data_IF_567121407081
#
_entry.id   IF_567121407081
#
_cell.length_a   1.000
_cell.length_b   1.000
_cell.length_c   1.000
_cell.angle_alpha   90.00
_cell.angle_beta   90.00
_cell.angle_gamma   90.00
#
_symmetry.space_group_name_H-M   'P 1'
#
loop_
_entity.id
_entity.type
_entity.pdbx_description
1 polymer ?
#
# COMPACT_ATOMS: atom_id res chain seq x y z
N UNK A 1 -10.97 -1.35 -4.33
CA UNK A 1 -11.94 -1.91 -4.84
C UNK A 1 -12.72 -1.69 -6.44
N UNK A 2 -12.44 -2.48 -7.27
CA UNK A 2 -13.16 -1.71 -8.82
C UNK A 2 -14.57 -2.89 -8.76
N UNK A 3 -15.24 -2.45 -9.06
CA UNK A 3 -16.46 -3.24 -9.21
C UNK A 3 -17.10 -3.12 -11.07
N UNK A 4 -17.03 -4.16 -11.80
CA UNK A 4 -17.26 -4.06 -13.04
C UNK A 4 -18.23 -5.16 -13.45
N UNK A 5 -19.86 -4.56 -13.57
CA UNK A 5 -20.87 -4.75 -13.66
C UNK A 5 -21.08 -5.64 -15.05
N UNK A 6 -20.73 -5.37 -16.26
CA UNK A 6 -20.40 -6.30 -17.32
C UNK A 6 -19.88 -7.41 -16.99
N UNK A 7 -18.69 -7.19 -16.67
CA UNK A 7 -17.88 -8.92 -16.85
C UNK A 7 -18.45 -9.52 -15.22
N UNK A 8 -19.16 -8.69 -14.03
CA UNK A 8 -19.12 -9.12 -12.82
C UNK A 8 -18.09 -10.10 -12.30
N UNK A 9 -16.65 -9.01 -12.03
CA UNK A 9 -15.98 -8.93 -11.52
C UNK A 9 -15.75 -7.87 -10.41
N UNK A 10 -15.42 -8.20 -9.31
CA UNK A 10 -14.60 -7.03 -7.90
C UNK A 10 -13.52 -7.77 -7.97
N UNK A 11 -12.50 -6.36 -8.20
CA UNK A 11 -11.02 -6.80 -8.01
C UNK A 11 -10.97 -6.20 -6.76
N UNK A 12 -10.27 -6.37 -5.48
CA UNK A 12 -9.70 -5.60 -4.07
C UNK A 12 -7.93 -5.31 -4.55
N UNK A 13 -7.71 -4.13 -4.23
CA UNK A 13 -6.43 -3.89 -4.41
C UNK A 13 -5.73 -3.68 -3.24
N UNK A 14 -4.81 -4.22 -2.67
CA UNK A 14 -4.61 -4.40 -1.50
C UNK A 14 -4.43 -3.49 -0.05
N UNK A 15 -3.86 -2.05 -0.88
CA UNK A 15 -3.94 -0.94 -0.14
C UNK A 15 -5.43 -0.47 0.17
N UNK A 16 -6.33 -0.57 -0.52
CA UNK A 16 -7.66 -0.45 -0.28
C UNK A 16 -8.26 -1.44 0.55
N UNK A 17 -8.08 -3.02 0.73
CA UNK A 17 -8.43 -3.50 1.90
C UNK A 17 -7.92 -3.12 3.03
N UNK A 18 -6.62 -2.39 3.34
CA UNK A 18 -6.26 -2.62 4.27
C UNK A 18 -6.55 -0.60 4.93
N UNK A 19 -7.16 -0.18 3.89
CA UNK A 19 -7.66 0.97 4.80
C UNK A 19 -9.28 0.93 4.84
N UNK A 20 -9.81 -0.22 4.28
CA UNK A 20 -11.34 -0.61 4.94
C UNK A 20 -11.55 -1.25 6.28
N UNK A 21 -10.21 -2.14 6.37
CA UNK A 21 -10.07 -2.48 7.68
C UNK A 21 -9.58 -1.59 9.11
N UNK A 22 -8.80 -0.47 8.46
CA UNK A 22 -8.84 0.75 9.69
C UNK A 22 -10.14 1.29 9.66
N UNK A 23 -11.14 1.96 8.43
CA UNK A 23 -12.16 2.56 8.37
C UNK A 23 -12.81 2.33 7.47
N UNK A 24 -13.87 1.09 7.46
CA UNK A 24 -14.38 1.33 6.50
C UNK A 24 -15.27 2.33 5.74
N UNK A 25 -16.05 3.41 6.34
CA UNK A 25 -16.48 4.37 5.49
C UNK A 25 -15.76 5.20 4.79
N UNK A 26 -14.00 5.62 5.41
CA UNK A 26 -13.32 6.14 4.26
C UNK A 26 -12.70 5.38 3.43
N UNK A 27 -12.90 4.58 3.51
CA UNK A 27 -12.32 3.22 2.13
C UNK A 27 -13.71 3.45 1.26
N UNK A 28 -15.13 3.79 1.55
CA UNK A 28 -15.96 3.95 0.61
C UNK A 28 -15.91 5.15 -0.21
N UNK A 29 -15.32 6.20 0.85
CA UNK A 29 -15.61 7.68 0.50
C UNK A 29 -14.46 8.12 -0.08
N UNK A 30 -13.05 7.66 -0.50
CA UNK A 30 -12.22 7.84 -1.34
C UNK A 30 -12.63 6.64 -2.52
N UNK A 31 -13.73 6.01 -2.66
CA UNK A 31 -14.15 5.15 -3.87
C UNK A 31 -15.06 6.82 -4.61
N UNK A 32 -15.63 7.07 -3.27
CA UNK A 32 -16.77 7.92 -3.60
C UNK A 32 -16.55 9.21 -4.67
N UNK A 33 -15.37 9.90 -3.58
CA UNK A 33 -14.89 11.11 -4.11
C UNK A 33 -13.10 11.01 -3.93
N UNK A 34 -12.61 10.44 -5.38
CA UNK A 34 -11.15 10.47 -5.22
C UNK A 34 -10.41 10.97 -4.83
N UNK A 35 -10.85 12.80 -5.46
CA UNK A 35 -10.25 13.93 -5.75
C UNK A 35 -9.82 14.26 -3.88
N UNK A 36 -10.52 13.68 -3.20
CA UNK A 36 -10.12 14.35 -1.68
C UNK A 36 -9.22 13.35 -1.44
N UNK A 37 -8.89 12.53 -1.81
CA UNK A 37 -7.49 11.27 -1.71
C UNK A 37 -6.11 11.93 -1.96
N UNK A 38 -6.01 13.27 -1.50
CA UNK A 38 -4.80 13.91 -1.80
C UNK A 38 -3.04 13.23 -0.92
N UNK A 39 -2.38 13.31 -1.75
CA UNK A 39 -1.13 12.75 -1.41
C UNK A 39 -0.47 13.97 -0.20
N UNK A 40 0.61 13.74 0.51
CA UNK A 40 1.47 14.49 1.37
C UNK A 40 2.46 14.47 0.70
N UNK A 41 3.58 15.43 1.40
CA UNK A 41 5.08 15.23 0.92
C UNK A 41 6.07 13.91 1.49
N UNK A 42 5.08 13.78 2.46
CA UNK A 42 5.42 12.40 3.10
C UNK A 42 5.17 11.07 2.29
N UNK A 43 4.28 10.96 1.33
CA UNK A 43 4.23 10.27 -0.03
C UNK A 43 4.63 10.60 -0.74
N UNK A 44 5.34 11.60 -1.18
CA UNK A 44 5.69 12.16 -2.14
C UNK A 44 7.42 11.44 -2.33
N UNK A 45 7.64 11.77 -1.32
CA UNK A 45 9.11 11.12 -0.61
C UNK A 45 9.46 9.81 -0.52
N UNK A 46 8.45 9.33 -0.53
CA UNK A 46 7.90 7.66 -0.32
C UNK A 46 8.15 7.30 -1.26
N UNK A 47 7.30 7.87 -2.49
CA UNK A 47 7.14 7.15 -3.88
C UNK A 47 8.59 7.67 -4.80
N UNK A 48 9.37 9.10 -4.15
CA UNK A 48 10.80 9.21 -4.73
C UNK A 48 11.92 8.45 -4.12
N UNK A 49 11.93 7.72 -2.88
CA UNK A 49 12.91 6.58 -2.86
C UNK A 49 12.25 5.26 -3.77
N UNK A 50 11.16 4.85 -3.57
CA UNK A 50 10.69 3.74 -4.73
C UNK A 50 11.30 4.14 -5.83
N UNK A 51 11.04 4.61 -6.81
CA UNK A 51 11.69 4.96 -8.04
C UNK A 51 13.36 4.96 -8.05
N UNK A 52 13.81 5.06 -7.00
CA UNK A 52 15.12 4.97 -6.46
C UNK A 52 15.52 3.88 -6.46
N UNK A 53 14.82 2.91 -5.68
CA UNK A 53 15.10 1.84 -5.96
C UNK A 53 14.57 0.52 -6.54
N UNK A 54 13.70 0.79 -7.64
CA UNK A 54 13.03 0.22 -8.55
C UNK A 54 14.77 -0.12 -9.54
N UNK A 55 14.94 1.11 -10.04
CA UNK A 55 16.10 1.48 -10.92
C UNK A 55 17.29 0.66 -9.92
N UNK A 56 17.93 0.66 -9.16
CA UNK A 56 18.74 0.07 -8.22
C UNK A 56 18.67 -1.92 -8.34
N UNK A 57 17.42 -2.28 -8.30
CA UNK A 57 17.03 -3.60 -7.88
C UNK A 57 17.18 -4.08 -9.83
N UNK A 58 16.94 -3.25 -10.78
CA UNK A 58 17.04 -3.66 -12.13
C UNK A 58 18.82 -3.67 -12.46
N UNK A 59 19.26 -3.29 -11.43
CA UNK A 59 20.83 -3.03 -12.10
C UNK A 59 21.45 -1.53 -12.77
N UNK A 60 20.19 -0.68 -12.84
CA UNK A 60 20.57 0.55 -12.56
C UNK A 60 21.95 1.22 -11.82
N UNK A 61 22.70 2.22 -12.47
CA UNK A 61 23.65 2.71 -12.00
C UNK A 61 23.12 3.74 -10.60
N UNK A 62 23.69 4.48 -10.07
CA UNK A 62 23.12 5.37 -9.10
C UNK A 62 22.38 7.06 -9.46
N UNK A 63 23.34 6.79 -10.66
CA UNK A 63 22.96 8.08 -11.42
C UNK A 63 21.80 8.48 -12.10
N UNK A 64 21.33 6.93 -12.69
CA UNK A 64 20.09 6.89 -13.13
C UNK A 64 18.80 6.44 -12.28
N UNK A 65 19.55 5.77 -11.24
CA UNK A 65 18.94 5.63 -10.16
C UNK A 65 17.87 6.65 -9.09
N UNK A 66 18.86 7.80 -9.24
CA UNK A 66 18.61 9.02 -8.26
C UNK A 66 18.57 10.11 -9.53
N UNK A 67 18.17 10.07 -10.59
CA UNK A 67 16.99 10.58 -11.74
C UNK A 67 15.93 10.22 -11.79
N UNK A 68 15.78 8.95 -11.72
CA UNK A 68 14.29 8.41 -11.62
C UNK A 68 13.85 8.65 -10.27
N UNK A 69 14.26 8.63 -9.11
CA UNK A 69 13.78 8.88 -7.80
C UNK A 69 13.54 10.74 -7.77
N UNK A 70 14.76 11.14 -8.01
CA UNK A 70 13.75 12.52 -8.40
C UNK A 70 12.63 13.00 -9.36
N UNK A 71 12.47 12.90 -10.58
CA UNK A 71 11.65 12.33 -11.40
C UNK A 71 10.33 11.80 -10.64
N UNK A 72 10.08 10.95 -10.08
CA UNK A 72 9.24 10.55 -8.72
C UNK A 72 8.61 10.99 -8.53
N UNK A 73 9.82 11.92 -7.37
CA UNK A 73 9.44 13.04 -6.41
C UNK A 73 8.97 14.32 -6.68
N UNK A 74 9.27 14.32 -8.10
CA UNK A 74 8.91 16.10 -8.86
C UNK A 74 7.65 15.96 -9.27
N UNK A 75 7.38 14.81 -9.59
CA UNK A 75 5.96 14.13 -10.13
C UNK A 75 4.64 14.32 -9.22
N UNK A 76 5.24 13.81 -7.69
CA UNK A 76 4.09 13.95 -6.91
C UNK A 76 4.17 14.74 -6.13
N UNK A 77 5.48 16.10 -6.00
CA UNK A 77 4.97 17.40 -5.41
C UNK A 77 4.29 18.18 -6.82
N UNK A 78 4.25 17.91 -7.74
CA UNK A 78 3.53 19.08 -8.57
C UNK A 78 2.09 18.83 -8.72
N UNK A 79 1.75 17.33 -8.24
CA UNK A 79 0.22 17.20 -7.45
C UNK A 79 -0.46 18.06 -6.52
N UNK A 80 -1.85 18.21 -6.67
CA UNK A 80 -2.21 18.77 -5.25
C UNK A 80 -1.96 18.10 -3.83
N UNK A 81 -1.32 18.19 -2.92
CA UNK A 81 -0.81 17.81 -2.19
C UNK A 81 -0.58 18.41 -0.53
N UNK A 82 -0.89 17.39 0.63
CA UNK A 82 -0.69 18.01 2.22
C UNK A 82 0.30 17.96 2.53
N UNK A 83 0.97 19.76 3.27
CA UNK A 83 2.23 19.81 3.77
C UNK A 83 2.18 19.25 5.34
N UNK A 84 2.45 18.09 5.32
CA UNK A 84 2.36 17.26 6.37
C UNK A 84 3.99 17.25 7.41
N UNK A 85 4.46 18.55 7.35
CA UNK A 85 5.66 19.05 7.92
C UNK A 85 7.37 18.74 7.38
N UNK A 86 7.53 19.09 6.37
CA UNK A 86 8.57 19.14 5.43
C UNK A 86 8.07 19.97 4.21
N UNK A 87 9.05 21.00 4.02
CA UNK A 87 8.54 21.21 2.51
C UNK A 87 8.92 20.82 1.41
N UNK A 88 8.92 21.27 0.18
CA UNK A 88 8.88 20.32 -0.79
C UNK A 88 10.98 20.22 -1.13
N UNK A 89 11.09 21.89 -1.04
CA UNK A 89 12.85 21.51 -1.00
C UNK A 89 13.23 20.70 0.05
N UNK A 90 12.84 21.04 1.19
CA UNK A 90 13.91 19.27 2.37
C UNK A 90 13.12 18.27 1.53
N UNK A 91 12.36 17.93 1.09
CA UNK A 91 11.81 16.58 0.46
C UNK A 91 12.98 16.55 -0.23
N UNK A 92 13.23 17.29 -1.99
CA UNK A 92 14.29 17.42 -2.50
C UNK A 92 15.69 16.91 -2.33
N UNK A 93 16.06 18.09 -0.65
CA UNK A 93 17.48 17.75 -0.38
C UNK A 93 17.11 16.58 0.59
N UNK A 94 16.46 16.11 1.03
CA UNK A 94 16.60 14.51 2.19
C UNK A 94 16.36 13.43 0.80
N UNK A 95 15.90 13.06 -0.12
CA UNK A 95 15.85 12.13 -0.69
C UNK A 95 17.26 11.31 -0.86
N UNK A 96 18.57 12.33 -1.44
CA UNK A 96 19.08 11.35 -1.89
C UNK A 96 20.37 10.87 -0.46
N UNK A 97 20.08 11.52 0.53
CA UNK A 97 20.38 10.78 1.92
C UNK A 97 19.95 9.59 2.50
N UNK A 98 18.60 9.50 1.92
CA UNK A 98 17.85 8.30 2.19
C UNK A 98 18.23 7.14 0.97
N UNK A 99 18.01 7.36 0.70
CA UNK A 99 18.94 6.49 -1.24
C UNK A 99 20.03 6.15 -0.82
N UNK A 100 21.05 6.70 -0.15
CA UNK A 100 22.10 6.13 0.19
C UNK A 100 21.93 5.23 1.58
N UNK A 101 21.27 5.80 2.64
CA UNK A 101 20.88 4.73 3.74
C UNK A 101 20.23 3.99 2.80
N UNK A 102 19.36 3.80 2.27
CA UNK A 102 18.62 2.51 1.88
C UNK A 102 20.03 1.41 1.31
N UNK A 103 20.73 1.83 0.39
CA UNK A 103 21.83 1.38 -0.13
C UNK A 103 23.13 0.71 0.22
N UNK A 104 22.81 1.51 1.43
CA UNK A 104 24.36 1.10 2.54
C UNK A 104 23.63 -0.13 2.97
N UNK A 105 22.84 -0.17 3.69
CA UNK A 105 22.30 -0.95 4.66
C UNK A 105 20.89 -1.97 4.43
N UNK A 106 20.20 -1.64 3.18
CA UNK A 106 19.22 -2.82 2.67
C UNK A 106 19.50 -3.61 1.83
N UNK A 107 19.63 -2.96 0.79
CA UNK A 107 20.71 -3.22 -0.22
C UNK A 107 21.49 -4.60 -0.69
N UNK A 108 22.41 -4.34 0.51
CA UNK A 108 24.03 -5.65 0.78
C UNK A 108 22.74 -6.72 1.08
N UNK A 109 21.67 -6.61 1.85
CA UNK A 109 20.91 -7.91 2.38
C UNK A 109 19.65 -8.76 0.89
N UNK A 110 19.64 -7.96 0.22
CA UNK A 110 18.95 -8.23 -1.46
C UNK A 110 19.58 -8.97 -1.96
N UNK A 111 18.71 -10.16 -2.03
CA UNK A 111 19.36 -10.96 -3.63
C UNK A 111 19.01 -10.67 -4.90
N UNK A 112 20.03 -10.48 -5.27
CA UNK A 112 19.59 -9.69 -6.75
C UNK A 112 19.35 -10.53 -7.77
N UNK A 113 18.65 -10.55 -9.26
CA UNK A 113 17.72 -11.23 -10.14
C UNK A 113 16.50 -12.01 -9.74
N UNK A 114 15.66 -10.87 -8.92
CA UNK A 114 14.07 -11.34 -8.73
C UNK A 114 13.46 -10.53 -9.74
N UNK A 115 12.03 -10.82 -9.39
CA UNK A 115 11.06 -9.62 -9.87
C UNK A 115 11.40 -8.34 -9.18
N UNK A 116 11.06 -7.23 -10.11
CA UNK A 116 11.10 -5.77 -9.52
C UNK A 116 9.58 -5.19 -10.18
N UNK A 117 8.71 -4.68 -9.65
CA UNK A 117 7.60 -3.86 -9.16
C UNK A 117 6.67 -4.94 -10.32
N UNK A 118 6.52 -6.31 -9.62
CA UNK A 118 5.67 -6.96 -10.29
C UNK A 118 4.25 -7.07 -9.73
N UNK A 119 3.25 -6.92 -11.12
CA UNK A 119 1.92 -6.66 -10.70
C UNK A 119 1.43 -8.36 -10.66
N UNK A 120 0.43 -8.15 -9.51
CA UNK A 120 -0.16 -9.45 -9.93
C UNK A 120 -1.72 -9.53 -9.75
N UNK A 121 -2.50 -9.76 -10.44
CA UNK A 121 -3.83 -10.01 -10.34
C UNK A 121 -4.46 -11.75 -9.90
N UNK A 122 -4.97 -12.16 -8.94
CA UNK A 122 -5.41 -13.67 -8.59
C UNK A 122 -6.78 -13.68 -8.63
N UNK A 123 -7.30 -14.73 -9.08
CA UNK A 123 -8.52 -15.30 -8.95
C UNK A 123 -8.72 -15.53 -7.26
N UNK A 124 -9.65 -15.28 -6.51
CA UNK A 124 -9.52 -15.43 -5.35
C UNK A 124 -11.01 -16.34 -4.87
N UNK A 125 -12.04 -16.55 -6.18
CA UNK A 125 -13.14 -17.34 -5.70
C UNK A 125 -14.56 -17.02 -5.94
N UNK A 126 -15.69 -17.50 -6.11
CA UNK A 126 -16.76 -16.83 -6.47
C UNK A 126 -17.73 -16.46 -5.25
N UNK A 127 -18.55 -15.23 -5.48
CA UNK A 127 -19.34 -14.50 -4.47
C UNK A 127 -20.15 -14.19 -5.13
N UNK A 128 -21.74 -15.09 -5.30
CA UNK A 128 -22.98 -14.68 -5.40
C UNK A 128 -22.94 -13.93 -6.71
N UNK A 129 -22.24 -14.97 -7.38
CA UNK A 129 -22.32 -14.58 -8.86
C UNK A 129 -21.00 -13.89 -9.45
N UNK A 130 -20.17 -13.20 -9.07
CA UNK A 130 -18.92 -12.08 -8.98
C UNK A 130 -18.09 -13.24 -8.58
N UNK A 131 -17.10 -13.00 -9.48
CA UNK A 131 -16.05 -13.66 -9.76
C UNK A 131 -14.84 -12.36 -9.06
N UNK A 132 -14.14 -12.90 -7.80
CA UNK A 132 -13.29 -12.07 -6.84
C UNK A 132 -12.08 -11.92 -7.36
N UNK A 133 -11.34 -10.89 -7.36
CA UNK A 133 -9.92 -11.01 -7.54
C UNK A 133 -9.54 -10.23 -6.69
N UNK A 134 -8.02 -10.62 -6.27
CA UNK A 134 -6.99 -9.73 -5.28
C UNK A 134 -5.93 -8.96 -6.90
N UNK A 135 -5.44 -7.78 -6.13
CA UNK A 135 -4.40 -7.31 -6.97
C UNK A 135 -3.62 -6.32 -6.22
N UNK A 136 -2.69 -6.28 -6.90
CA UNK A 136 -1.21 -5.18 -6.04
C UNK A 136 0.06 -5.55 -7.45
N UNK A 137 0.99 -4.68 -6.71
CA UNK A 137 2.35 -4.52 -7.16
C UNK A 137 3.10 -4.87 -5.78
N UNK A 138 3.85 -5.92 -6.28
CA UNK A 138 5.07 -6.27 -5.81
C UNK A 138 6.41 -5.60 -5.38
N UNK A 139 7.22 -4.80 -4.77
CA UNK A 139 8.96 -3.72 -5.13
C UNK A 139 8.99 -5.15 -5.08
N UNK A 140 9.57 -6.23 -5.15
CA UNK A 140 10.53 -7.18 -5.04
C UNK A 140 10.50 -8.22 -4.88
N UNK A 141 10.57 -9.32 -5.33
CA UNK A 141 10.79 -10.81 -4.54
C UNK A 141 12.17 -11.14 -5.71
N UNK A 142 12.87 -11.73 -4.28
CA UNK A 142 14.17 -12.14 -4.83
C UNK A 142 13.58 -13.83 -4.88
N UNK A 143 14.97 -14.36 -6.40
CA UNK A 143 14.88 -15.49 -6.45
C UNK A 143 14.72 -16.24 -5.60
N UNK A 144 14.73 -16.53 -4.01
CA UNK A 144 14.60 -17.23 -3.09
C UNK A 144 12.59 -17.03 -2.83
N UNK A 145 12.12 -16.19 -3.41
CA UNK A 145 11.07 -16.12 -2.92
C UNK A 145 10.31 -15.33 -2.11
N UNK A 146 11.62 -14.93 -1.31
CA UNK A 146 11.15 -14.00 -0.44
C UNK A 146 11.01 -12.81 -1.07
N UNK A 147 9.90 -11.94 -0.48
CA UNK A 147 9.26 -10.49 -0.88
C UNK A 147 9.74 -9.47 0.02
N UNK A 148 10.16 -8.59 -0.71
CA UNK A 148 10.66 -7.13 0.02
C UNK A 148 10.02 -5.96 -0.43
N UNK A 149 9.53 -4.96 0.66
CA UNK A 149 8.71 -4.15 0.47
C UNK A 149 9.35 -2.75 0.61
N UNK A 150 9.71 -1.69 0.19
CA UNK A 150 10.13 -0.53 0.77
C UNK A 150 9.43 0.39 1.63
N UNK A 151 9.46 0.67 2.73
CA UNK A 151 8.66 1.93 3.36
C UNK A 151 9.68 2.79 3.99
N UNK A 152 9.15 3.94 3.49
CA UNK A 152 9.60 5.31 4.59
C UNK A 152 8.57 5.34 5.51
N UNK A 153 9.05 5.61 7.17
CA UNK A 153 8.32 6.01 7.80
C UNK A 153 8.77 7.29 8.94
N UNK A 154 7.59 7.76 9.44
CA UNK A 154 8.14 8.78 10.64
C UNK A 154 9.40 8.24 11.74
N UNK A 155 9.22 6.76 12.16
CA UNK A 155 9.73 6.11 13.21
C UNK A 155 10.11 4.60 12.73
N UNK A 156 10.57 3.88 13.46
CA UNK A 156 10.97 2.98 13.27
C UNK A 156 9.59 1.66 13.28
N UNK A 157 9.81 0.44 12.70
CA UNK A 157 8.37 -0.43 12.68
C UNK A 157 8.96 -1.21 14.14
N UNK A 158 7.45 -1.61 14.81
CA UNK A 158 7.55 -2.63 15.55
C UNK A 158 6.84 -3.78 15.11
N UNK A 159 8.06 -5.03 14.88
CA UNK A 159 7.74 -6.30 14.03
C UNK A 159 6.63 -6.63 14.58
N UNK A 160 6.25 -6.85 15.75
CA UNK A 160 4.90 -7.34 16.17
C UNK A 160 3.26 -7.02 15.28
N UNK A 161 3.59 -5.84 15.69
CA UNK A 161 2.06 -5.05 14.59
C UNK A 161 2.55 -5.30 13.06
N UNK A 162 3.40 -5.21 12.57
CA UNK A 162 3.57 -5.13 11.34
C UNK A 162 3.52 -6.70 10.81
N UNK A 163 3.50 -7.62 11.88
CA UNK A 163 3.56 -9.38 12.02
C UNK A 163 1.90 -9.69 11.97
N UNK A 164 1.53 -9.11 12.69
CA UNK A 164 -0.23 -9.76 13.26
C UNK A 164 -0.80 -9.15 12.44
N UNK A 165 -0.97 -7.80 12.32
CA UNK A 165 -2.23 -6.67 11.30
C UNK A 165 -1.93 -6.34 10.21
N UNK A 166 -0.82 -6.34 9.68
CA UNK A 166 -0.44 -5.92 8.39
C UNK A 166 -1.26 -7.01 6.94
N UNK A 167 -1.71 -6.71 6.32
CA UNK A 167 -2.23 -7.32 4.88
C UNK A 167 -1.50 -7.70 3.90
N UNK A 168 -0.77 -6.33 3.69
CA UNK A 168 -0.30 -6.58 2.50
C UNK A 168 0.74 -7.58 2.37
N UNK A 169 1.83 -7.84 3.21
CA UNK A 169 2.20 -9.23 3.02
C UNK A 169 1.92 -10.42 2.62
N UNK A 170 -0.08 -10.80 3.45
CA UNK A 170 -0.79 -11.74 3.12
C UNK A 170 -0.99 -11.64 1.18
N UNK A 171 -1.24 -10.57 1.09
CA UNK A 171 -2.24 -10.44 -0.05
C UNK A 171 -0.47 -10.53 -1.55
N UNK A 172 0.20 -10.37 -0.82
CA UNK A 172 1.88 -10.77 -1.89
C UNK A 172 1.79 -12.16 -1.91
N UNK A 173 1.94 -12.83 -0.67
CA UNK A 173 2.48 -13.91 -0.64
C UNK A 173 1.01 -14.97 -1.31
N UNK A 174 0.12 -14.31 -1.67
CA UNK A 174 -0.84 -14.92 -2.42
C UNK A 174 -0.67 -14.69 -4.06
N UNK A 175 -0.20 -13.73 -4.46
CA UNK A 175 0.19 -13.21 -5.99
C UNK A 175 1.72 -13.92 -6.34
N UNK A 176 2.44 -14.22 -5.10
CA UNK A 176 3.74 -14.46 -5.18
C UNK A 176 3.64 -16.07 -5.72
N UNK A 177 2.68 -16.42 -5.01
CA UNK A 177 2.33 -18.19 -5.23
C UNK A 177 1.86 -18.51 -6.54
N UNK A 178 0.74 -17.44 -6.29
CA UNK A 178 -0.15 -17.33 -8.02
C UNK A 178 0.94 -17.57 -9.39
N UNK A 179 1.61 -16.65 -9.22
CA UNK A 179 2.55 -16.11 -9.85
C UNK A 179 3.68 -17.01 -10.40
N UNK A 180 3.89 -18.18 -9.57
CA UNK A 180 4.94 -18.81 -9.76
C UNK A 180 6.27 -18.45 -9.04
N UNK A 181 6.73 -16.99 -8.28
CA UNK A 181 7.61 -16.58 -8.23
C UNK A 181 8.07 -17.30 -6.80
N UNK A 182 7.15 -17.93 -5.82
CA UNK A 182 7.43 -18.37 -4.39
C UNK A 182 7.06 -20.00 -4.75
N UNK A 183 7.30 -21.33 -4.23
CA UNK A 183 6.73 -22.44 -4.44
C UNK A 183 5.68 -22.74 -3.88
N UNK A 184 5.66 -22.55 -2.35
CA UNK A 184 4.40 -22.63 -1.03
C UNK A 184 4.76 -21.70 -0.27
N UNK A 185 3.67 -21.93 0.67
CA UNK A 185 4.00 -21.44 2.18
C UNK A 185 4.89 -22.08 3.05
N UNK A 186 5.60 -21.79 3.85
CA UNK A 186 5.76 -20.26 4.45
C UNK A 186 6.67 -19.41 3.82
N UNK A 187 5.77 -18.21 3.20
CA UNK A 187 6.63 -16.84 2.51
C UNK A 187 7.04 -16.12 3.69
N UNK A 188 8.71 -16.04 2.95
CA UNK A 188 9.54 -15.17 3.88
C UNK A 188 9.28 -13.85 3.48
N UNK A 189 9.01 -12.65 4.26
CA UNK A 189 8.39 -11.69 4.24
C UNK A 189 9.96 -10.46 4.98
N UNK A 190 10.03 -9.24 4.02
CA UNK A 190 10.83 -8.08 4.40
C UNK A 190 10.44 -6.61 4.38
N UNK A 191 10.49 -6.01 5.42
CA UNK A 191 10.20 -4.55 5.17
C UNK A 191 11.79 -3.75 5.20
N UNK A 192 11.91 -3.43 4.18
CA UNK A 192 13.12 -2.00 4.03
C UNK A 192 12.90 -1.07 4.80
N UNK A 193 12.75 -0.80 5.62
CA UNK A 193 12.23 0.70 6.08
C UNK A 193 13.53 1.59 6.34
N UNK A 194 13.45 2.63 5.94
CA UNK A 194 14.17 4.04 5.91
C UNK A 194 13.12 5.13 6.99
N UNK A 195 13.71 5.97 7.86
CA UNK A 195 12.89 6.45 8.77
C UNK A 195 13.37 7.91 7.82
N UNK A 196 12.14 8.71 7.65
CA UNK A 196 12.16 10.34 7.27
C UNK A 196 12.31 11.24 7.84
N UNK A 197 13.13 12.11 8.46
CA UNK A 197 13.36 12.95 9.55
C UNK A 197 14.24 14.39 8.95
N UNK A 198 14.18 15.27 8.23
CA UNK A 198 15.17 16.29 7.77
C UNK A 198 16.18 16.54 8.71
N UNK A 199 15.94 16.41 10.27
CA UNK A 199 16.54 16.65 11.27
C UNK A 199 17.57 16.07 11.85
N UNK A 200 17.47 14.62 11.29
CA UNK A 200 17.99 13.61 11.77
C UNK A 200 18.66 12.52 10.93
N UNK A 201 20.08 12.12 10.91
CA UNK A 201 20.33 10.80 10.05
C UNK A 201 18.96 9.48 10.04
N UNK A 202 19.25 9.38 8.47
CA UNK A 202 17.66 8.11 8.28
C UNK A 202 18.53 7.23 9.07
N UNK A 203 17.30 6.50 9.79
CA UNK A 203 17.22 5.33 10.48
C UNK A 203 16.88 3.99 9.41
N UNK A 204 17.80 2.81 9.42
CA UNK A 204 17.24 2.01 8.58
C UNK A 204 17.29 0.59 9.29
N UNK A 205 15.89 -0.12 8.63
CA UNK A 205 15.53 -1.39 9.75
C UNK A 205 14.74 -2.38 8.82
N UNK A 206 15.18 -3.66 8.86
CA UNK A 206 14.97 -5.08 8.16
C UNK A 206 13.85 -5.05 9.49
N UNK A 207 12.55 -5.54 8.94
CA UNK A 207 11.78 -6.19 9.93
C UNK A 207 11.26 -7.13 9.11
N UNK A 208 11.39 -8.67 9.85
CA UNK A 208 11.42 -9.96 8.81
C UNK A 208 10.28 -10.60 9.57
N UNK A 209 9.05 -11.51 8.54
CA UNK A 209 8.75 -12.13 9.70
C UNK A 209 8.19 -13.35 8.14
N UNK A 210 6.84 -13.84 8.64
CA UNK A 210 6.58 -14.95 7.74
C UNK A 210 5.12 -14.78 7.23
N UNK A 211 4.63 -15.26 6.32
CA UNK A 211 3.18 -15.56 6.22
C UNK A 211 2.98 -17.29 5.97
N UNK A 212 2.03 -18.05 6.29
CA UNK A 212 1.65 -19.16 5.88
C UNK A 212 0.12 -18.79 5.18
N UNK A 213 -0.03 -20.38 4.76
CA UNK A 213 -1.50 -20.57 4.46
C UNK A 213 -2.44 -20.11 5.23
N UNK A 214 -2.66 -20.04 6.86
CA UNK A 214 -3.75 -19.44 8.14
C UNK A 214 -3.78 -18.40 7.39
N UNK A 215 -3.04 -17.05 7.00
CA UNK A 215 -3.20 -15.75 6.64
C UNK A 215 -3.72 -15.36 5.84
N UNK A 216 -3.49 -16.58 4.93
CA UNK A 216 -4.44 -16.34 3.10
C UNK A 216 -5.97 -16.79 3.45
N UNK A 217 -6.13 -18.10 4.22
CA UNK A 217 -7.56 -17.99 4.66
C UNK A 217 -8.46 -17.08 5.57
N UNK A 218 -7.82 -16.43 6.30
CA UNK A 218 -8.04 -15.32 7.28
C UNK A 218 -8.41 -13.95 6.30
N UNK A 219 -7.19 -14.02 5.28
CA UNK A 219 -7.79 -12.59 4.62
C UNK A 219 -9.23 -13.13 3.70
N UNK A 220 -9.08 -14.27 3.02
CA UNK A 220 -10.24 -14.58 2.52
C UNK A 220 -11.85 -14.25 2.71
N UNK A 221 -11.26 -15.02 4.38
CA UNK A 221 -12.53 -14.47 5.33
C UNK A 221 -12.99 -13.16 5.43
N UNK A 222 -12.12 -12.13 5.58
CA UNK A 222 -12.24 -11.06 5.83
C UNK A 222 -12.87 -10.45 4.51
N UNK A 223 -11.97 -10.54 3.12
CA UNK A 223 -12.96 -10.50 1.80
C UNK A 223 -14.19 -10.41 2.10
N UNK A 224 -14.74 -11.76 2.36
CA UNK A 224 -16.05 -12.72 2.37
C UNK A 224 -17.41 -11.52 3.25
N UNK A 225 -16.75 -11.69 4.34
CA UNK A 225 -17.24 -10.74 5.13
C UNK A 225 -17.25 -9.54 4.93
N UNK A 226 -16.42 -8.61 4.42
CA UNK A 226 -16.60 -7.46 3.90
C UNK A 226 -17.64 -7.51 2.43
N UNK A 227 -17.82 -8.46 1.47
CA UNK A 227 -18.47 -8.39 0.40
C UNK A 227 -20.50 -8.94 0.80
N UNK A 228 -20.57 -9.63 1.96
CA UNK A 228 -21.11 -9.82 2.81
C UNK A 228 -22.01 -8.58 3.10
N UNK A 229 -21.59 -7.81 3.81
CA UNK A 229 -21.47 -6.64 4.10
C UNK A 229 -21.64 -5.11 3.50
N UNK A 230 -20.82 -5.40 2.30
CA UNK A 230 -21.25 -4.60 1.46
C UNK A 230 -22.01 -4.73 -0.13
N UNK A 231 -22.88 -5.64 0.46
CA UNK A 231 -23.76 -6.39 -1.10
C UNK A 231 -24.44 -5.23 -1.64
N UNK A 232 -25.76 -4.62 -0.48
CA UNK A 232 -26.67 -3.91 -1.14
C UNK A 232 -25.75 -2.50 -2.11
N UNK A 233 -24.47 -2.29 -1.65
CA UNK A 233 -23.85 -1.25 -1.80
C UNK A 233 -23.63 -1.50 -3.03
N UNK A 234 -22.77 -2.78 -3.09
CA UNK A 234 -22.02 -3.24 -4.84
C UNK A 234 -23.34 -3.13 -5.77
N UNK A 235 -24.62 -3.85 -5.63
CA UNK A 235 -25.62 -3.54 -6.42
C UNK A 235 -25.99 -1.82 -6.53
N UNK A 236 -26.17 -1.25 -5.80
CA UNK A 236 -26.08 0.78 -5.91
C UNK A 236 -25.18 0.84 -6.88
N UNK A 237 -23.93 0.83 -6.73
CA UNK A 237 -22.47 0.89 -7.40
C UNK A 237 -23.06 0.37 -8.65
N UNK A 238 -23.69 -0.15 -9.50
CA UNK A 238 -23.40 -0.44 -11.02
C UNK A 238 -24.70 -0.05 -11.35
N UNK A 239 -25.43 0.84 -10.72
CA UNK A 239 -26.42 1.54 -11.75
C UNK A 239 -26.23 3.15 -11.29
N UNK A 240 -25.14 3.55 -9.35
CA UNK A 240 -25.51 4.58 -9.74
C UNK A 240 -24.53 5.61 -9.53
N UNK A 241 -23.19 4.60 -9.25
CA UNK A 241 -21.67 4.76 -8.76
C UNK A 241 -21.93 4.79 -7.49
N UNK A 242 -20.58 5.11 -7.05
CA UNK A 242 -20.01 4.79 -5.09
C UNK A 242 -20.24 6.13 -4.46
N UNK A 243 -20.99 7.21 -4.78
CA UNK A 243 -21.75 8.51 -4.07
C UNK A 243 -23.04 8.51 -3.85
N UNK A 244 -24.17 7.21 -4.88
CA UNK A 244 -25.10 6.98 -4.29
C UNK A 244 -25.53 5.95 -2.91
N UNK A 245 -24.26 5.70 -2.44
CA UNK A 245 -23.94 4.38 -1.49
C UNK A 245 -24.70 4.64 -0.34
N UNK A 246 -25.21 3.97 0.67
CA UNK A 246 -25.15 4.46 1.93
C UNK A 246 -23.94 4.06 3.04
N UNK A 247 -23.67 5.68 3.71
CA UNK A 247 -22.87 5.08 4.76
C UNK A 247 -22.26 3.59 5.27
N UNK A 248 -20.79 3.58 5.37
CA UNK A 248 -20.54 2.05 5.92
C UNK A 248 -20.13 2.63 7.79
N UNK A 249 -19.75 1.57 7.92
CA UNK A 249 -19.59 1.44 9.69
C UNK A 249 -18.21 2.42 9.90
N UNK A 250 -18.24 3.66 10.94
CA UNK A 250 -17.24 4.59 11.26
C UNK A 250 -16.17 3.55 12.04
N UNK A 251 -15.08 4.15 12.29
CA UNK A 251 -13.99 3.52 13.17
C UNK A 251 -13.94 5.49 13.60
N UNK A 252 -14.40 5.73 14.50
CA UNK A 252 -14.37 6.97 15.09
C UNK A 252 -13.42 7.09 16.43
N UNK A 253 -13.14 5.49 16.56
CA UNK A 253 -11.84 5.68 18.08
C UNK A 253 -10.35 5.67 17.87
N UNK A 254 -10.55 5.57 16.33
CA UNK A 254 -8.94 5.80 15.72
C UNK A 254 -8.56 7.05 15.68
N UNK A 255 -7.26 7.41 16.23
CA UNK A 255 -6.50 8.74 16.11
C UNK A 255 -6.94 9.34 14.42
N UNK A 256 -6.85 8.42 13.65
CA UNK A 256 -7.32 9.03 12.24
C UNK A 256 -8.34 9.57 11.52
N UNK A 257 -9.30 9.11 12.71
CA UNK A 257 -10.74 9.90 12.60
C UNK A 257 -10.30 11.59 13.30
N UNK A 258 -10.38 12.14 12.35
CA UNK A 258 -9.85 13.82 12.75
C UNK A 258 -9.99 14.53 11.89
N UNK A 259 -10.74 15.58 11.47
CA UNK A 259 -10.31 16.82 11.15
C UNK A 259 -8.83 16.69 10.13
N UNK A 260 -7.44 16.89 11.10
CA UNK A 260 -6.24 16.71 10.42
C UNK A 260 -5.90 15.76 9.56
N UNK A 261 -6.17 14.25 9.41
CA UNK A 261 -5.96 12.98 8.98
C UNK A 261 -6.85 12.71 8.20
N UNK A 262 -8.19 13.04 8.38
CA UNK A 262 -8.90 12.39 7.05
C UNK A 262 -9.43 13.44 6.36
N UNK A 263 -9.34 13.48 4.81
CA UNK A 263 -9.68 14.28 3.98
C UNK A 263 -11.14 14.00 3.63
N UNK A 264 -11.91 13.36 4.34
CA UNK A 264 -13.59 12.83 4.55
C UNK A 264 -14.07 13.62 5.75
N UNK A 265 -13.17 13.76 6.48
CA UNK A 265 -13.87 14.69 7.53
C UNK A 265 -15.39 14.94 7.36
N UNK A 266 -15.23 16.42 6.94
CA UNK A 266 -16.08 17.17 6.45
C UNK A 266 -17.58 16.67 5.98
N UNK A 267 -17.38 15.24 4.95
CA UNK A 267 -18.21 14.64 4.50
C UNK A 267 -18.99 13.46 5.40
N UNK A 268 -18.54 13.02 6.63
CA UNK A 268 -18.68 12.05 7.55
C UNK A 268 -19.27 12.54 8.50
N UNK A 269 -18.10 12.33 9.95
CA UNK A 269 -18.42 12.58 11.33
C UNK A 269 -18.62 14.18 11.29
N UNK A 270 -17.35 14.88 10.91
CA UNK A 270 -17.70 16.29 10.89
C UNK A 270 -19.29 16.74 10.68
N UNK A 271 -19.87 16.51 9.66
CA UNK A 271 -21.38 16.63 9.60
C UNK A 271 -21.91 16.86 11.13
N UNK A 272 -22.07 16.34 11.93
CA UNK A 272 -22.20 15.56 12.85
C UNK A 272 -21.86 16.45 14.70
N UNK A 273 -20.85 17.05 14.46
CA UNK A 273 -19.97 18.07 15.43
C UNK A 273 -19.83 19.12 14.81
#
# INVERSE_FOLDING_TARGET
>A
MIVDALTRTITFHQSWLGDNLLCPERSRLNLAFPEKNIGSDATALGTGMHGYAEVRMLGGDREEAMAAGFAALDHELSLPHNNNGMSDSECVSFLPTMCAAWELKILPSVKPGGAVEHKFKVFLGDWNGWKIYLAGTMDYVDPTGKIWDWKTASQEYKRWEKERWAIQPTAYAIGAINDGLAKSYPINWAYGVVTKSPKKDPKVQIVEFQRNEGHARWLWHQITTLLDNAEHAIYTVTDHGWGATTPWTLNDQHVLCSEKWCGHWSECKGKFV
#
